data_IF_859899822828
#
_entry.id   IF_859899822828
#
_cell.length_a   1.000
_cell.length_b   1.000
_cell.length_c   1.000
_cell.angle_alpha   90.00
_cell.angle_beta   90.00
_cell.angle_gamma   90.00
#
_symmetry.space_group_name_H-M   'P 1'
#
loop_
_entity.id
_entity.type
_entity.pdbx_description
1 polymer ?
#
# COMPACT_ATOMS: atom_id res chain seq x y z
N UNK A 1 15.88 33.67 28.52
CA UNK A 1 16.17 32.06 28.71
C UNK A 1 15.67 31.07 27.48
N UNK A 2 15.10 31.67 26.29
CA UNK A 2 14.62 31.54 25.26
C UNK A 2 15.71 31.15 23.68
N UNK A 3 16.12 32.17 23.77
CA UNK A 3 17.19 32.22 22.45
C UNK A 3 18.06 31.14 22.38
N UNK A 4 19.23 30.97 23.58
CA UNK A 4 20.11 29.75 23.63
C UNK A 4 19.49 28.44 23.59
N UNK A 5 18.10 27.70 23.95
CA UNK A 5 17.48 26.62 23.64
C UNK A 5 17.28 26.34 21.93
N UNK A 6 16.73 27.44 21.16
CA UNK A 6 16.43 27.50 19.99
C UNK A 6 17.45 27.22 19.28
N UNK A 7 18.73 27.70 19.30
CA UNK A 7 20.01 27.52 18.38
C UNK A 7 20.31 25.90 18.51
N UNK A 8 20.35 25.40 19.38
CA UNK A 8 20.62 23.94 19.83
C UNK A 8 19.44 22.65 18.66
N UNK A 9 18.57 24.10 18.26
CA UNK A 9 17.42 22.87 17.72
C UNK A 9 17.90 22.64 15.75
N UNK A 10 18.05 21.88 15.84
CA UNK A 10 18.34 21.43 13.97
C UNK A 10 17.43 22.11 13.01
N UNK A 11 15.58 21.79 13.53
CA UNK A 11 14.68 22.58 12.59
C UNK A 11 15.24 24.24 12.51
N UNK A 12 15.64 24.69 13.95
CA UNK A 12 16.03 26.62 13.99
C UNK A 12 17.32 27.14 13.28
N UNK A 13 18.17 25.98 13.21
CA UNK A 13 19.45 26.68 12.17
C UNK A 13 19.05 26.12 10.88
N UNK A 14 17.95 25.45 10.63
CA UNK A 14 17.74 24.64 8.97
C UNK A 14 16.95 26.08 8.08
N UNK A 15 15.97 26.64 9.25
CA UNK A 15 14.74 27.71 8.75
C UNK A 15 15.24 28.94 9.26
N UNK A 16 16.01 29.09 10.09
CA UNK A 16 16.24 31.01 10.35
C UNK A 16 16.45 31.36 9.24
N UNK A 17 15.89 32.67 8.62
CA UNK A 17 16.31 33.48 7.63
C UNK A 17 15.25 33.33 6.26
N UNK A 18 15.00 32.12 6.39
CA UNK A 18 14.03 31.03 5.62
C UNK A 18 12.65 31.70 5.67
N UNK A 19 11.85 31.45 6.93
CA UNK A 19 10.67 31.32 7.50
C UNK A 19 10.50 32.98 8.89
N UNK A 20 9.72 33.35 8.37
CA UNK A 20 9.17 34.37 9.63
C UNK A 20 9.40 33.98 10.78
N UNK A 21 9.90 34.89 11.45
CA UNK A 21 10.76 34.65 13.36
C UNK A 21 9.15 33.97 13.71
N UNK A 22 8.45 34.54 13.51
CA UNK A 22 6.87 34.24 14.49
C UNK A 22 6.42 33.25 14.29
N UNK A 23 6.58 32.92 12.75
CA UNK A 23 6.25 31.35 12.26
C UNK A 23 7.34 30.27 12.75
N UNK A 24 8.50 30.29 13.32
CA UNK A 24 9.46 29.43 14.17
C UNK A 24 9.12 29.53 15.37
N UNK A 25 9.16 30.41 16.18
CA UNK A 25 8.70 30.50 17.34
C UNK A 25 7.17 30.08 18.02
N UNK A 26 7.09 29.96 16.94
CA UNK A 26 4.96 29.09 17.27
C UNK A 26 5.06 27.83 18.09
N UNK A 27 4.28 28.13 19.20
CA UNK A 27 3.95 26.85 20.38
C UNK A 27 2.50 26.62 20.57
N UNK A 28 2.19 25.30 21.13
CA UNK A 28 1.28 24.56 21.38
C UNK A 28 0.85 25.56 22.67
N UNK A 29 -0.45 24.29 23.11
CA UNK A 29 -1.00 25.18 24.76
C UNK A 29 -0.53 24.73 25.61
N UNK A 30 0.50 23.94 25.51
CA UNK A 30 1.63 23.09 26.18
C UNK A 30 3.32 23.65 26.57
N UNK A 31 3.13 25.09 25.62
CA UNK A 31 4.11 25.79 25.68
C UNK A 31 5.84 24.92 24.67
N UNK A 32 4.87 23.96 24.26
CA UNK A 32 6.11 23.04 23.13
C UNK A 32 5.97 23.61 22.03
N UNK A 33 7.15 24.00 21.52
CA UNK A 33 7.46 24.64 19.82
C UNK A 33 6.51 23.21 19.00
N UNK A 34 5.64 24.09 17.91
CA UNK A 34 5.00 23.49 17.04
C UNK A 34 5.97 22.25 15.78
N UNK A 35 7.56 22.99 15.93
CA UNK A 35 8.05 22.09 14.99
C UNK A 35 8.67 21.35 15.27
N UNK A 36 9.08 21.26 17.18
CA UNK A 36 9.42 19.95 17.55
C UNK A 36 8.49 18.90 17.76
N UNK A 37 6.85 19.32 17.22
CA UNK A 37 6.39 18.11 17.12
C UNK A 37 5.82 17.63 15.70
N UNK A 38 6.47 17.95 14.70
CA UNK A 38 6.20 18.06 13.10
C UNK A 38 6.55 16.88 12.89
N UNK A 39 6.23 16.13 11.80
CA UNK A 39 6.87 14.85 11.53
C UNK A 39 7.93 14.99 10.58
N UNK A 40 9.29 14.27 10.55
CA UNK A 40 10.60 14.27 9.89
C UNK A 40 10.21 14.49 8.74
N UNK A 41 9.28 14.13 8.00
CA UNK A 41 8.91 13.17 6.78
C UNK A 41 8.53 15.40 6.34
N UNK A 42 7.40 15.80 6.93
CA UNK A 42 6.74 17.18 6.32
C UNK A 42 8.14 17.91 6.81
N UNK A 43 8.84 18.12 7.94
CA UNK A 43 9.75 19.25 8.25
C UNK A 43 11.14 19.19 6.45
N UNK A 44 11.43 17.73 6.38
CA UNK A 44 12.47 17.70 5.29
C UNK A 44 11.61 18.10 3.48
N UNK A 45 10.15 17.76 3.75
CA UNK A 45 9.96 18.49 2.56
C UNK A 45 9.84 19.91 2.57
N UNK A 46 9.72 21.06 3.33
CA UNK A 46 9.28 21.95 3.61
C UNK A 46 10.62 22.67 3.37
N UNK A 47 12.18 22.39 4.18
CA UNK A 47 13.40 22.70 4.07
C UNK A 47 13.98 22.24 2.72
N UNK A 48 13.62 21.11 1.59
CA UNK A 48 13.78 21.19 0.57
C UNK A 48 13.23 21.82 -0.36
N UNK A 49 11.95 21.92 -0.24
CA UNK A 49 11.34 22.17 -1.57
C UNK A 49 10.16 23.12 -1.55
N UNK A 50 10.19 23.54 -0.40
CA UNK A 50 9.82 25.13 0.34
C UNK A 50 10.64 26.25 0.26
N UNK A 51 11.71 26.07 0.74
CA UNK A 51 12.90 27.25 1.31
C UNK A 51 12.73 28.55 -0.11
N UNK A 52 13.01 27.85 -1.14
CA UNK A 52 12.83 28.77 -2.16
C UNK A 52 11.52 29.55 -2.86
N UNK A 53 10.88 28.68 -2.26
CA UNK A 53 9.35 29.36 -2.73
C UNK A 53 8.64 30.60 -1.97
N UNK A 54 8.40 31.34 -2.96
CA UNK A 54 7.63 32.45 -1.91
C UNK A 54 6.53 32.26 -1.53
N UNK A 55 5.88 31.15 -0.98
CA UNK A 55 5.29 30.64 -0.20
C UNK A 55 5.82 29.69 0.74
N UNK A 56 7.14 29.82 1.23
CA UNK A 56 7.48 29.28 2.34
C UNK A 56 7.25 29.63 3.52
N UNK A 57 6.37 30.79 3.84
CA UNK A 57 5.89 30.89 5.36
C UNK A 57 4.47 30.37 5.11
N UNK A 58 3.71 30.37 4.43
CA UNK A 58 2.21 30.38 3.81
C UNK A 58 2.59 28.81 3.83
N UNK A 59 2.70 27.45 3.53
CA UNK A 59 3.05 26.33 3.35
C UNK A 59 3.84 26.07 5.27
N UNK A 60 4.62 26.96 5.97
CA UNK A 60 4.55 26.38 7.37
C UNK A 60 3.67 26.90 8.51
N UNK A 61 3.31 27.92 7.92
CA UNK A 61 2.15 28.32 8.74
C UNK A 61 1.10 27.11 8.98
N UNK A 62 0.66 26.80 7.78
CA UNK A 62 -0.47 25.49 7.36
C UNK A 62 -0.08 24.06 7.76
N UNK A 63 1.18 23.50 7.69
CA UNK A 63 0.96 22.42 8.23
C UNK A 63 2.18 22.67 9.89
N UNK A 64 1.80 23.69 10.88
CA UNK A 64 2.12 23.85 11.96
C UNK A 64 0.37 23.47 12.41
N UNK A 65 0.10 24.49 11.51
CA UNK A 65 -1.79 24.91 12.23
C UNK A 65 -2.27 23.13 11.72
N UNK A 66 -1.85 22.42 11.01
CA UNK A 66 -2.73 20.99 10.75
C UNK A 66 -1.69 20.10 11.75
N UNK A 67 -0.54 20.34 12.23
CA UNK A 67 0.07 19.37 13.57
C UNK A 67 -0.30 19.62 14.76
N UNK A 68 -0.55 20.71 15.20
CA UNK A 68 -1.84 21.08 16.30
C UNK A 68 -3.03 20.13 16.51
N UNK A 69 -3.39 20.47 15.57
CA UNK A 69 -4.45 20.01 15.06
C UNK A 69 -4.81 18.34 15.03
N UNK A 70 -3.25 17.78 15.08
CA UNK A 70 -3.60 16.15 15.45
C UNK A 70 -3.75 15.64 14.05
N UNK A 71 -3.54 15.89 12.99
CA UNK A 71 -3.67 15.27 11.50
C UNK A 71 -2.70 14.65 11.68
N UNK A 72 -2.94 13.32 10.54
CA UNK A 72 -2.02 12.20 10.78
C UNK A 72 -0.91 12.91 9.59
N UNK A 73 0.84 12.48 9.84
CA UNK A 73 1.43 13.15 8.95
C UNK A 73 1.81 12.74 7.39
N UNK A 74 1.01 11.46 7.19
CA UNK A 74 0.45 11.01 5.73
C UNK A 74 -0.68 12.42 5.03
N UNK A 75 -1.48 12.26 6.15
CA UNK A 75 -2.86 13.70 5.46
C UNK A 75 -1.70 14.98 5.25
N UNK A 76 -1.01 15.51 6.21
CA UNK A 76 -0.18 16.65 6.06
C UNK A 76 0.82 16.75 4.71
N UNK A 77 1.17 15.55 4.74
CA UNK A 77 2.60 15.36 3.25
C UNK A 77 1.59 15.29 2.10
N UNK A 78 0.32 14.27 2.35
CA UNK A 78 -0.19 14.44 0.96
C UNK A 78 -0.76 15.81 0.45
N UNK A 79 -1.12 16.61 1.37
CA UNK A 79 -1.78 18.20 1.15
C UNK A 79 -0.60 18.94 0.73
N UNK A 80 0.61 19.31 1.44
CA UNK A 80 1.46 20.03 1.05
C UNK A 80 2.26 19.86 -0.20
N UNK A 81 2.71 18.22 -0.75
CA UNK A 81 3.28 18.03 -1.33
C UNK A 81 2.22 18.29 -2.91
N UNK A 82 0.89 18.08 -2.60
CA UNK A 82 -0.05 18.41 -3.90
C UNK A 82 0.11 19.58 -3.89
N UNK A 83 -0.40 20.43 -2.84
CA UNK A 83 -0.74 22.15 -3.33
C UNK A 83 0.99 22.81 -3.65
N UNK A 84 1.90 22.59 -3.27
CA UNK A 84 3.28 23.18 -3.25
C UNK A 84 3.65 22.66 -5.08
N UNK A 85 3.48 21.83 -5.63
CA UNK A 85 3.71 21.55 -7.34
C UNK A 85 2.45 22.48 -7.93
N UNK A 86 1.35 22.07 -7.57
CA UNK A 86 0.50 23.01 -8.43
C UNK A 86 0.59 24.50 -8.01
N UNK A 87 1.18 25.24 -6.61
CA UNK A 87 1.37 26.50 -7.02
C UNK A 87 2.66 26.95 -7.77
N UNK A 88 3.73 26.39 -7.76
CA UNK A 88 4.72 26.54 -8.52
C UNK A 88 4.12 26.41 -10.28
N UNK A 89 3.23 25.43 -10.37
CA UNK A 89 2.64 25.23 -11.94
C UNK A 89 1.92 26.70 -12.43
N UNK A 90 1.10 27.22 -11.33
CA UNK A 90 0.05 28.51 -11.16
C UNK A 90 1.23 29.82 -11.47
N UNK A 91 2.31 29.46 -10.42
CA UNK A 91 3.37 31.41 -10.60
C UNK A 91 4.12 30.98 -11.63
N UNK A 92 4.25 29.75 -12.22
CA UNK A 92 5.15 29.79 -13.49
C UNK A 92 4.08 30.17 -14.65
N UNK A 93 2.96 30.05 -14.89
CA UNK A 93 2.11 30.00 -15.89
C UNK A 93 1.87 31.30 -15.69
N UNK A 94 1.39 32.58 -14.43
CA UNK A 94 1.17 33.85 -14.28
C UNK A 94 2.76 34.72 -14.56
N UNK A 95 4.08 33.86 -14.39
CA UNK A 95 4.88 34.56 -14.06
C UNK A 95 5.24 35.52 -12.58
N UNK A 96 4.66 34.89 -11.48
CA UNK A 96 4.40 35.46 -10.07
C UNK A 96 5.78 35.07 -9.58
N UNK A 97 6.23 36.73 -8.56
CA UNK A 97 7.71 36.05 -8.07
C UNK A 97 7.31 36.20 -6.91
N UNK A 98 6.25 37.05 -5.97
CA UNK A 98 6.22 37.10 -4.93
C UNK A 98 4.53 36.61 -4.09
N UNK A 99 4.45 35.95 -3.31
CA UNK A 99 3.19 35.11 -2.63
C UNK A 99 1.87 36.49 -2.51
N UNK A 100 2.60 37.77 -2.37
CA UNK A 100 1.31 38.72 -2.47
C UNK A 100 0.52 38.85 -3.55
N UNK A 101 1.10 38.67 -4.74
CA UNK A 101 0.61 38.80 -6.35
C UNK A 101 -0.47 37.43 -6.45
N UNK A 102 -0.38 36.87 -5.72
CA UNK A 102 -1.28 35.73 -5.75
C UNK A 102 -2.53 36.05 -5.32
N UNK A 103 -3.58 35.90 -6.48
CA UNK A 103 -4.83 36.41 -6.09
C UNK A 103 -5.87 35.08 -6.03
N UNK A 104 -7.32 35.42 -5.95
CA UNK A 104 -8.28 34.01 -6.27
C UNK A 104 -8.31 34.08 -7.79
N UNK A 105 -8.26 35.14 -8.61
CA UNK A 105 -8.27 34.93 -10.19
C UNK A 105 -7.27 33.96 -10.59
N UNK A 106 -6.21 33.63 -10.44
CA UNK A 106 -5.00 32.35 -10.63
C UNK A 106 -5.35 31.48 -9.96
N UNK A 107 -6.39 31.14 -9.33
CA UNK A 107 -6.45 29.84 -8.47
C UNK A 107 -7.82 29.43 -10.03
N UNK A 108 -8.70 30.20 -10.28
CA UNK A 108 -9.86 30.01 -10.49
C UNK A 108 -9.80 30.09 -11.97
N UNK A 109 -8.36 30.64 -12.43
CA UNK A 109 -7.88 29.96 -13.96
C UNK A 109 -7.44 28.68 -14.15
N UNK A 110 -6.68 28.48 -13.23
CA UNK A 110 -6.08 26.72 -12.75
C UNK A 110 -7.21 25.99 -12.73
N UNK A 111 -8.30 25.85 -12.20
CA UNK A 111 -9.29 25.50 -11.67
C UNK A 111 -10.16 25.04 -12.84
N UNK A 112 -10.50 26.20 -13.69
CA UNK A 112 -11.15 25.98 -15.38
C UNK A 112 -9.98 25.02 -16.39
N UNK A 113 -9.03 25.39 -16.30
CA UNK A 113 -8.15 25.10 -16.81
C UNK A 113 -7.86 25.87 -18.24
N UNK A 114 -7.59 27.18 -17.91
CA UNK A 114 -7.27 28.20 -18.60
C UNK A 114 -6.03 28.05 -18.65
N UNK A 115 -4.90 27.91 -17.83
CA UNK A 115 -3.95 27.31 -17.68
C UNK A 115 -3.78 25.61 -17.09
N UNK A 116 -2.57 25.58 -17.44
CA UNK A 116 -2.02 23.90 -17.50
C UNK A 116 -2.92 23.13 -17.91
N UNK A 117 -3.22 23.26 -19.25
CA UNK A 117 -4.34 22.61 -19.51
C UNK A 117 -4.36 20.89 -19.32
N UNK A 118 -2.81 20.09 -19.78
CA UNK A 118 -2.47 18.99 -19.38
C UNK A 118 -2.91 18.24 -18.20
N UNK A 119 -2.93 18.73 -16.73
CA UNK A 119 -3.54 18.43 -15.77
C UNK A 119 -4.89 18.04 -16.07
N UNK A 120 -5.11 17.04 -15.44
CA UNK A 120 -6.37 16.05 -15.25
C UNK A 120 -7.69 16.68 -14.33
N UNK A 121 -8.74 16.82 -14.62
CA UNK A 121 -9.50 16.95 -13.82
C UNK A 121 -9.29 15.84 -11.95
N UNK A 122 -9.17 14.91 -12.11
CA UNK A 122 -8.49 14.70 -10.70
C UNK A 122 -7.60 15.42 -9.99
N UNK A 123 -6.64 15.89 -10.25
CA UNK A 123 -5.37 17.05 -9.95
C UNK A 123 -5.94 18.15 -9.24
N UNK A 124 -7.07 18.73 -10.32
CA UNK A 124 -7.89 19.87 -9.88
C UNK A 124 -8.67 19.75 -8.69
N UNK A 125 -9.68 18.62 -9.04
CA UNK A 125 -10.01 18.22 -7.56
C UNK A 125 -9.51 17.77 -6.46
N UNK A 126 -8.41 17.23 -6.44
CA UNK A 126 -7.07 17.34 -5.58
C UNK A 126 -6.69 18.43 -5.14
N UNK A 127 -6.66 19.39 -5.60
CA UNK A 127 -6.25 20.72 -5.25
C UNK A 127 -7.12 21.89 -4.76
N UNK A 128 -8.29 21.88 -5.01
CA UNK A 128 -8.85 22.70 -4.69
C UNK A 128 -9.64 22.06 -3.45
N UNK A 129 -9.78 20.40 -3.09
CA UNK A 129 -10.36 19.80 -1.41
C UNK A 129 -9.23 20.11 -0.48
N UNK A 130 -7.73 20.16 -1.02
CA UNK A 130 -6.66 20.37 -0.12
C UNK A 130 -6.70 21.59 0.44
N UNK A 131 -6.55 22.98 -0.69
CA UNK A 131 -6.73 24.55 -0.79
C UNK A 131 -7.18 24.70 0.48
N UNK A 132 -8.94 24.40 -0.12
CA UNK A 132 -9.88 24.90 1.32
C UNK A 132 -9.86 24.08 2.82
N UNK A 133 -9.46 22.80 2.61
CA UNK A 133 -8.74 21.98 3.98
C UNK A 133 -8.17 22.91 4.67
N UNK A 134 -6.99 23.22 3.75
CA UNK A 134 -5.91 24.07 4.76
C UNK A 134 -6.28 25.42 4.64
N UNK A 135 -6.61 25.75 3.65
CA UNK A 135 -7.21 27.60 4.42
C UNK A 135 -7.90 27.55 5.36
N UNK A 136 -8.97 26.44 5.51
CA UNK A 136 -10.41 26.60 6.71
C UNK A 136 -9.25 26.06 8.53
N UNK A 137 -8.44 25.57 7.91
CA UNK A 137 -7.62 25.01 9.07
C UNK A 137 -6.80 25.87 9.92
N UNK A 138 -6.16 26.93 9.04
CA UNK A 138 -4.95 27.95 8.95
C UNK A 138 -6.13 29.18 9.77
N UNK A 139 -6.94 29.84 9.29
CA UNK A 139 -8.08 30.30 9.61
C UNK A 139 -8.81 30.13 11.06
N UNK A 140 -9.11 28.87 10.93
CA UNK A 140 -9.89 28.45 12.36
C UNK A 140 -8.99 28.52 13.44
N UNK A 141 -7.10 28.39 13.09
CA UNK A 141 -6.18 28.16 14.05
C UNK A 141 -5.92 29.19 14.92
N UNK A 142 -5.66 30.31 13.42
CA UNK A 142 -5.28 31.23 13.86
C UNK A 142 -6.17 32.29 14.89
N UNK A 143 -7.37 31.94 14.77
CA UNK A 143 -8.70 32.73 15.73
C UNK A 143 -8.80 32.41 16.93
N UNK A 144 -8.38 31.18 16.61
CA UNK A 144 -8.50 30.50 18.43
C UNK A 144 -7.25 30.47 19.02
N UNK A 145 -6.25 30.54 18.44
CA UNK A 145 -4.80 30.37 19.00
C UNK A 145 -3.97 31.34 19.08
N UNK A 146 -4.08 32.42 18.15
CA UNK A 146 -3.09 33.99 18.50
C UNK A 146 -4.08 34.96 18.89
N UNK A 147 -3.61 35.23 19.69
CA UNK A 147 -3.87 37.10 20.20
C UNK A 147 -4.27 37.98 19.03
N UNK A 148 -5.32 38.48 19.35
CA UNK A 148 -5.87 39.37 18.67
C UNK A 148 -5.15 40.40 17.91
N UNK A 149 -3.96 41.03 18.57
CA UNK A 149 -3.11 41.81 18.28
C UNK A 149 -1.78 41.61 17.12
N UNK A 150 -1.72 39.94 17.24
CA UNK A 150 -0.58 39.00 16.42
C UNK A 150 -1.97 38.60 15.62
N UNK A 151 -3.00 38.89 15.00
CA UNK A 151 -3.64 37.94 14.09
C UNK A 151 -2.82 38.63 12.69
N UNK A 152 -3.17 39.76 12.48
CA UNK A 152 -3.03 40.84 11.92
C UNK A 152 -1.59 40.52 11.58
N UNK A 153 -0.32 39.88 11.71
CA UNK A 153 0.84 39.57 11.21
C UNK A 153 0.76 38.37 10.81
N UNK A 154 0.11 37.46 11.14
CA UNK A 154 -0.12 35.79 10.44
C UNK A 154 -1.02 35.95 9.24
N UNK A 155 -1.59 37.25 8.97
CA UNK A 155 -2.86 37.36 8.03
C UNK A 155 -2.13 37.61 6.66
N UNK A 156 -0.66 38.03 6.57
CA UNK A 156 0.11 38.13 5.42
C UNK A 156 0.30 36.75 4.98
N UNK A 157 0.19 35.67 5.72
CA UNK A 157 0.65 34.43 5.65
C UNK A 157 -0.86 33.29 5.37
N UNK A 158 -1.80 33.86 4.81
CA UNK A 158 -2.60 33.06 4.69
C UNK A 158 -2.89 33.15 3.09
N UNK A 159 -3.39 31.71 2.64
CA UNK A 159 -3.57 31.75 1.21
C UNK A 159 -4.60 32.85 1.03
N UNK A 160 -5.33 33.32 -0.39
CA UNK A 160 -6.26 33.86 -0.88
C UNK A 160 -7.34 33.37 -0.27
N UNK A 161 -8.83 34.54 0.28
CA UNK A 161 -9.48 33.58 0.41
C UNK A 161 -10.48 33.65 -0.75
N UNK A 162 -11.00 32.42 -1.47
CA UNK A 162 -11.91 32.42 -2.58
C UNK A 162 -12.86 31.64 -2.53
N UNK A 163 -14.28 32.88 -3.54
CA UNK A 163 -15.77 32.31 -2.69
C UNK A 163 -16.22 31.69 -3.80
N UNK A 164 -15.67 31.03 -4.37
CA UNK A 164 -16.88 29.72 -5.68
C UNK A 164 -16.40 28.23 -4.07
N UNK A 165 -17.80 27.49 -4.20
CA UNK A 165 -18.04 26.24 -4.10
C UNK A 165 -16.75 25.23 -4.78
N UNK A 166 -16.91 24.06 -4.44
CA UNK A 166 -16.42 23.19 -4.78
C UNK A 166 -17.98 22.62 -5.82
N UNK A 167 -18.45 23.02 -5.31
CA UNK A 167 -19.91 22.78 -7.03
C UNK A 167 -20.28 23.58 -8.24
N UNK A 168 -19.33 25.08 -7.88
CA UNK A 168 -19.33 25.92 -9.16
C UNK A 168 -18.53 24.99 -10.33
N UNK A 169 -17.96 24.09 -9.66
CA UNK A 169 -17.04 23.28 -11.03
C UNK A 169 -17.47 22.22 -11.44
N UNK A 170 -17.47 22.18 -13.02
CA UNK A 170 -17.81 20.84 -13.54
C UNK A 170 -16.77 20.27 -13.56
N UNK A 171 -15.56 19.92 -13.34
CA UNK A 171 -14.38 19.08 -13.13
C UNK A 171 -14.68 17.81 -11.82
N UNK A 172 -15.31 18.45 -11.07
CA UNK A 172 -15.49 17.58 -9.90
C UNK A 172 -16.29 16.26 -10.31
N UNK A 173 -17.51 16.62 -11.03
CA UNK A 173 -18.32 15.50 -11.50
C UNK A 173 -17.85 15.17 -12.21
N UNK A 174 -17.13 15.34 -13.44
CA UNK A 174 -16.28 14.91 -14.62
C UNK A 174 -14.57 13.96 -14.04
N UNK A 175 -14.43 14.30 -12.83
CA UNK A 175 -13.38 13.29 -11.91
C UNK A 175 -13.98 12.37 -11.19
N UNK A 176 -15.53 12.17 -11.00
CA UNK A 176 -16.11 11.30 -10.47
C UNK A 176 -16.56 10.28 -11.31
N UNK A 177 -17.23 10.41 -12.49
CA UNK A 177 -17.81 9.91 -13.59
C UNK A 177 -16.84 9.01 -14.31
N UNK A 178 -15.39 10.09 -14.66
CA UNK A 178 -14.57 9.23 -14.80
C UNK A 178 -14.05 8.29 -14.05
N UNK A 179 -13.79 8.66 -12.81
CA UNK A 179 -13.27 7.47 -11.97
C UNK A 179 -14.38 6.18 -11.70
N UNK A 180 -15.67 6.33 -11.57
CA UNK A 180 -16.72 5.90 -11.55
C UNK A 180 -16.72 4.72 -13.22
N UNK A 181 -16.62 5.73 -14.25
CA UNK A 181 -16.40 5.03 -15.36
C UNK A 181 -15.26 3.84 -16.02
N UNK A 182 -14.22 4.36 -15.28
CA UNK A 182 -12.77 3.31 -15.50
C UNK A 182 -13.09 2.79 -14.53
N UNK A 183 -13.69 2.68 -12.78
CA UNK A 183 -13.75 1.00 -12.40
C UNK A 183 -14.64 0.67 -12.94
N UNK A 184 -15.76 0.74 -14.00
CA UNK A 184 -16.91 -0.11 -14.29
C UNK A 184 -15.97 -0.70 -15.85
N UNK A 185 -15.58 -0.01 -16.76
CA UNK A 185 -15.08 -0.20 -17.54
C UNK A 185 -13.82 -1.75 -17.15
N UNK A 186 -12.85 -1.53 -16.26
CA UNK A 186 -11.93 -2.42 -15.64
C UNK A 186 -12.76 -3.66 -14.94
N UNK A 187 -14.10 -3.36 -14.29
CA UNK A 187 -14.89 -4.53 -13.70
C UNK A 187 -15.52 -5.06 -14.69
N UNK A 188 -16.07 -4.90 -15.87
CA UNK A 188 -16.49 -4.78 -17.19
C UNK A 188 -15.69 -6.09 -18.02
N UNK A 189 -14.37 -5.80 -17.76
CA UNK A 189 -13.36 -6.21 -18.62
C UNK A 189 -13.15 -7.90 -18.28
N UNK A 190 -12.84 -8.16 -16.32
CA UNK A 190 -12.90 -9.02 -15.97
C UNK A 190 -14.06 -9.70 -15.68
N UNK A 191 -14.85 -9.27 -15.43
CA UNK A 191 -16.20 -10.32 -15.19
C UNK A 191 -16.51 -11.55 -15.75
N UNK A 192 -16.58 -11.38 -17.14
CA UNK A 192 -16.56 -12.22 -17.88
C UNK A 192 -15.83 -13.79 -17.64
N UNK A 193 -14.32 -12.92 -16.94
CA UNK A 193 -13.31 -14.29 -16.43
C UNK A 193 -13.15 -14.71 -15.29
N UNK A 194 -14.32 -14.18 -14.24
CA UNK A 194 -14.36 -14.56 -13.32
C UNK A 194 -14.24 -15.84 -13.17
N UNK A 195 -15.59 -17.07 -13.78
CA UNK A 195 -15.65 -17.92 -13.19
C UNK A 195 -14.31 -19.32 -13.48
N UNK A 196 -13.83 -18.41 -14.94
CA UNK A 196 -12.21 -19.18 -14.95
C UNK A 196 -10.76 -19.08 -14.21
N UNK A 197 -11.15 -17.61 -13.89
CA UNK A 197 -10.54 -17.15 -12.38
C UNK A 197 -10.33 -17.65 -11.70
N UNK A 198 -11.79 -18.16 -11.07
CA UNK A 198 -11.96 -18.73 -9.33
C UNK A 198 -11.73 -20.46 -9.81
N UNK A 199 -12.05 -21.01 -10.90
CA UNK A 199 -11.33 -22.39 -11.43
C UNK A 199 -9.61 -22.37 -11.13
N UNK A 200 -9.21 -21.62 -11.53
CA UNK A 200 -7.60 -21.67 -12.09
C UNK A 200 -7.19 -21.44 -10.11
N UNK A 201 -7.98 -20.65 -9.31
CA UNK A 201 -7.20 -20.07 -8.04
C UNK A 201 -7.60 -21.63 -7.36
N UNK A 202 -8.80 -22.36 -7.56
CA UNK A 202 -9.50 -23.62 -6.99
C UNK A 202 -8.41 -24.49 -6.93
N UNK A 203 -7.90 -24.64 -8.62
CA UNK A 203 -7.34 -25.61 -8.85
C UNK A 203 -5.50 -25.71 -8.28
N UNK A 204 -4.74 -24.51 -8.36
CA UNK A 204 -3.68 -23.60 -7.17
C UNK A 204 -4.00 -24.11 -5.96
N UNK A 205 -4.79 -23.88 -5.40
CA UNK A 205 -4.97 -23.80 -3.98
C UNK A 205 -5.07 -25.24 -3.46
N UNK A 206 -5.87 -26.12 -4.13
CA UNK A 206 -5.85 -28.08 -4.33
C UNK A 206 -4.19 -28.47 -4.21
N UNK A 207 -3.41 -28.40 -5.27
CA UNK A 207 -2.09 -28.76 -5.52
C UNK A 207 -0.97 -28.03 -4.12
N UNK A 208 -1.18 -26.99 -3.54
CA UNK A 208 -0.72 -26.39 -2.56
C UNK A 208 -0.87 -27.38 -1.34
N UNK A 209 -2.50 -27.34 -1.30
CA UNK A 209 -2.59 -28.51 -0.24
C UNK A 209 -2.70 -29.81 0.31
N UNK A 210 -2.50 -30.70 -1.28
CA UNK A 210 -2.04 -31.96 -1.43
C UNK A 210 -0.36 -31.24 -1.17
N UNK A 211 0.27 -31.23 -1.60
CA UNK A 211 1.79 -30.42 -1.31
C UNK A 211 2.17 -30.53 0.31
N UNK A 212 1.15 -29.89 0.59
CA UNK A 212 1.38 -29.61 2.05
C UNK A 212 1.01 -31.15 3.20
N UNK A 213 -0.38 -31.63 2.51
CA UNK A 213 -0.47 -32.79 3.49
C UNK A 213 0.67 -33.94 2.99
N UNK A 214 0.77 -34.29 2.20
CA UNK A 214 2.25 -35.18 1.89
C UNK A 214 3.42 -34.69 2.61
N UNK A 215 3.93 -33.09 2.11
CA UNK A 215 4.85 -33.01 3.52
C UNK A 215 4.49 -33.42 4.55
N UNK A 216 3.30 -33.24 5.62
CA UNK A 216 3.27 -33.42 7.22
C UNK A 216 3.45 -34.23 6.95
N UNK A 217 2.32 -35.80 6.31
CA UNK A 217 3.07 -37.68 6.08
C UNK A 217 4.18 -37.44 6.37
N UNK A 218 4.88 -36.70 5.29
CA UNK A 218 7.01 -37.35 5.73
C UNK A 218 7.17 -36.81 6.91
N UNK A 219 7.01 -35.27 7.37
CA UNK A 219 7.19 -35.32 9.02
C UNK A 219 6.90 -35.76 9.85
N UNK A 220 6.01 -36.60 10.10
CA UNK A 220 5.07 -37.69 11.01
C UNK A 220 6.15 -38.54 10.89
N UNK A 221 6.55 -39.21 9.59
CA UNK A 221 6.93 -40.48 9.15
C UNK A 221 8.32 -40.18 9.76
N UNK A 222 9.05 -39.54 9.58
CA UNK A 222 10.49 -38.94 9.84
C UNK A 222 10.36 -38.70 11.36
N UNK A 223 9.33 -38.37 11.94
CA UNK A 223 9.56 -38.14 13.26
C UNK A 223 9.51 -39.40 13.97
N UNK A 224 8.50 -39.91 13.67
CA UNK A 224 7.59 -41.21 14.51
C UNK A 224 8.69 -42.73 14.11
N UNK A 225 9.25 -42.48 13.11
CA UNK A 225 10.55 -43.66 12.94
C UNK A 225 11.80 -43.28 13.58
N UNK A 226 11.91 -41.89 13.68
CA UNK A 226 13.37 -41.40 13.64
C UNK A 226 14.42 -41.91 12.50
N UNK A 227 14.17 -41.33 11.22
CA UNK A 227 14.46 -41.29 10.35
C UNK A 227 15.48 -40.40 10.01
N UNK A 228 16.97 -40.70 9.37
CA UNK A 228 17.67 -39.49 8.84
C UNK A 228 16.97 -38.38 7.78
N UNK A 229 17.21 -37.28 7.60
CA UNK A 229 17.56 -36.06 7.03
C UNK A 229 18.99 -36.42 6.17
N UNK A 230 18.48 -35.66 4.90
CA UNK A 230 17.32 -35.82 4.14
C UNK A 230 16.85 -36.87 4.27
N UNK A 231 15.47 -36.75 4.02
CA UNK A 231 14.43 -38.31 3.82
C UNK A 231 13.89 -38.24 2.15
N UNK A 232 13.74 -39.05 1.59
CA UNK A 232 13.66 -38.68 0.05
C UNK A 232 11.76 -39.58 0.03
N UNK A 233 10.97 -38.73 -0.77
CA UNK A 233 9.72 -38.96 -0.74
C UNK A 233 9.12 -38.59 -2.54
N UNK A 234 8.10 -39.10 -2.88
CA UNK A 234 7.84 -38.37 -4.32
C UNK A 234 5.77 -38.41 -3.62
N UNK A 235 5.49 -37.83 -4.87
CA UNK A 235 3.81 -37.97 -4.41
C UNK A 235 3.38 -37.53 -6.68
N UNK A 236 2.57 -38.18 -6.78
CA UNK A 236 1.85 -38.01 -8.14
C UNK A 236 0.57 -36.74 -8.09
N UNK A 237 1.09 -35.97 -9.16
CA UNK A 237 0.14 -34.80 -9.00
C UNK A 237 -1.11 -35.15 -10.62
N UNK A 238 -1.41 -36.39 -10.41
CA UNK A 238 -2.54 -36.88 -11.79
C UNK A 238 -3.60 -35.82 -12.03
N UNK A 239 -4.29 -35.34 -11.35
CA UNK A 239 -5.76 -34.15 -11.30
C UNK A 239 -5.45 -33.61 -12.50
N UNK A 240 -4.17 -32.37 -12.55
CA UNK A 240 -4.06 -30.98 -13.52
C UNK A 240 -2.85 -31.18 -14.05
N UNK A 241 -1.59 -32.10 -13.36
CA UNK A 241 -0.04 -31.61 -13.82
C UNK A 241 0.18 -33.67 -14.37
N UNK A 242 -0.17 -34.44 -14.18
CA UNK A 242 -0.10 -35.93 -14.85
C UNK A 242 1.08 -36.16 -14.52
N UNK A 243 1.71 -35.20 -13.62
CA UNK A 243 3.12 -35.44 -13.13
C UNK A 243 3.69 -36.59 -11.27
N UNK A 244 4.52 -37.03 -11.71
CA UNK A 244 5.50 -37.42 -10.47
C UNK A 244 6.44 -36.62 -10.44
N UNK A 245 6.27 -35.60 -8.86
CA UNK A 245 7.46 -35.26 -8.44
C UNK A 245 7.68 -35.59 -7.15
N UNK A 246 9.35 -35.57 -7.07
CA UNK A 246 10.47 -35.85 -6.36
C UNK A 246 10.78 -34.87 -5.50
N UNK A 247 10.83 -35.18 -4.11
CA UNK A 247 11.63 -34.29 -2.79
C UNK A 247 12.45 -35.12 -1.97
N UNK A 248 13.31 -34.29 -1.39
CA UNK A 248 14.01 -34.12 -0.35
C UNK A 248 13.26 -33.58 0.83
N UNK A 249 12.80 -33.99 1.89
CA UNK A 249 12.19 -33.72 2.93
C UNK A 249 14.14 -33.34 3.84
N UNK A 250 14.02 -31.96 4.40
CA UNK A 250 14.87 -31.36 4.90
C UNK A 250 14.73 -30.34 6.28
N UNK A 251 15.41 -30.19 7.10
CA UNK A 251 15.42 -29.29 8.58
C UNK A 251 16.54 -27.89 8.31
N UNK A 252 15.86 -27.17 8.70
CA UNK A 252 16.68 -25.63 9.10
C UNK A 252 16.47 -25.60 10.75
N UNK A 253 18.10 -26.25 11.37
CA UNK A 253 17.92 -26.14 13.14
C UNK A 253 17.08 -27.53 13.58
N UNK A 254 16.42 -27.06 15.09
CA UNK A 254 15.55 -27.82 15.91
C UNK A 254 14.07 -27.55 15.40
N UNK A 255 13.89 -27.06 14.69
CA UNK A 255 12.53 -26.64 14.58
C UNK A 255 11.45 -26.24 12.97
N UNK A 256 12.14 -26.41 11.56
CA UNK A 256 11.56 -26.12 10.77
C UNK A 256 12.29 -26.85 9.52
N UNK A 257 10.81 -27.72 8.98
CA UNK A 257 11.16 -27.99 7.64
C UNK A 257 10.90 -27.42 6.39
N UNK A 258 11.44 -28.00 5.59
CA UNK A 258 12.00 -27.39 4.45
C UNK A 258 11.65 -29.04 3.01
N UNK A 259 11.43 -28.39 1.58
CA UNK A 259 11.26 -29.53 0.89
C UNK A 259 12.60 -28.75 -0.44
N UNK A 260 13.22 -29.50 -0.71
CA UNK A 260 14.68 -29.40 -1.76
C UNK A 260 13.27 -30.28 -3.28
N UNK A 261 13.32 -29.76 -3.72
CA UNK A 261 12.68 -30.06 -5.05
C UNK A 261 13.75 -30.72 -6.07
N UNK A 262 13.55 -32.11 -6.34
CA UNK A 262 14.86 -32.84 -7.45
C UNK A 262 14.47 -32.81 -8.42
N UNK A 263 13.22 -33.27 -9.09
CA UNK A 263 12.81 -33.73 -10.08
C UNK A 263 11.05 -33.90 -10.54
N UNK A 264 10.47 -33.18 -11.56
CA UNK A 264 9.52 -33.89 -12.30
C UNK A 264 9.65 -34.83 -13.39
N UNK A 265 8.70 -35.49 -13.01
CA UNK A 265 8.70 -36.68 -14.57
C UNK A 265 7.27 -37.05 -14.72
N UNK A 266 6.56 -36.85 -15.99
CA UNK A 266 5.70 -36.78 -16.76
C UNK A 266 5.13 -38.04 -16.85
N UNK A 267 3.85 -38.05 -16.05
CA UNK A 267 3.48 -39.87 -16.00
C UNK A 267 3.11 -40.19 -17.73
N UNK A 268 3.24 -39.60 -18.92
CA UNK A 268 2.40 -40.31 -20.04
C UNK A 268 3.62 -40.69 -20.93
N UNK A 269 4.60 -40.34 -20.63
CA UNK A 269 5.98 -40.26 -22.09
C UNK A 269 6.59 -40.46 -20.90
N UNK A 270 7.56 -40.22 -19.50
CA UNK A 270 7.97 -39.98 -18.15
C UNK A 270 9.49 -38.89 -19.08
N UNK A 271 9.04 -38.02 -19.82
CA UNK A 271 9.80 -36.88 -19.87
C UNK A 271 9.91 -36.15 -18.78
N UNK A 272 10.77 -35.24 -19.23
CA UNK A 272 11.03 -34.04 -17.45
C UNK A 272 9.74 -32.92 -17.65
N UNK A 273 8.99 -33.10 -16.17
CA UNK A 273 7.61 -32.78 -16.41
C UNK A 273 7.76 -31.04 -15.87
N UNK A 274 6.73 -29.86 -15.98
CA UNK A 274 7.05 -29.18 -15.94
C UNK A 274 6.78 -28.11 -14.15
N UNK A 275 6.33 -29.00 -13.54
CA UNK A 275 6.38 -29.08 -11.85
C UNK A 275 5.17 -28.45 -11.39
N UNK A 276 5.54 -27.47 -10.31
CA UNK A 276 4.55 -26.55 -9.70
C UNK A 276 4.32 -25.50 -10.11
N UNK A 277 3.49 -24.70 -10.24
CA UNK A 277 2.73 -23.05 -10.95
C UNK A 277 4.05 -22.37 -10.39
N UNK A 278 4.51 -22.52 -9.05
CA UNK A 278 4.99 -21.34 -7.85
C UNK A 278 6.48 -21.09 -8.10
N UNK A 279 7.48 -22.19 -8.57
CA UNK A 279 8.47 -22.84 -8.97
C UNK A 279 9.70 -21.64 -9.71
N UNK A 280 8.19 -20.93 -10.89
CA UNK A 280 9.38 -19.55 -11.60
C UNK A 280 9.32 -18.59 -10.09
N UNK A 281 8.49 -18.20 -9.49
CA UNK A 281 8.68 -17.06 -8.40
C UNK A 281 9.90 -17.84 -7.35
N UNK A 282 9.64 -18.67 -6.62
CA UNK A 282 10.53 -19.10 -6.15
C UNK A 282 12.25 -19.46 -6.84
N UNK A 283 12.15 -19.69 -8.19
CA UNK A 283 13.35 -19.93 -9.08
C UNK A 283 14.35 -18.56 -9.36
N UNK A 284 13.04 -17.60 -9.61
CA UNK A 284 12.88 -15.91 -9.23
C UNK A 284 13.75 -15.24 -8.11
N UNK A 285 13.04 -16.00 -6.76
CA UNK A 285 13.37 -15.12 -5.79
C UNK A 285 12.35 -13.85 -5.39
N UNK A 286 11.06 -14.23 -5.81
CA UNK A 286 10.45 -12.88 -5.83
C UNK A 286 9.90 -12.79 -4.39
N UNK A 287 9.66 -13.66 -3.39
CA UNK A 287 8.56 -13.67 -2.13
C UNK A 287 9.43 -12.77 -1.33
N UNK A 288 8.41 -12.00 -0.53
CA UNK A 288 9.25 -10.78 0.33
C UNK A 288 10.04 -9.44 -0.30
N UNK A 289 10.62 -9.16 0.73
CA UNK A 289 11.72 -7.65 0.21
C UNK A 289 12.78 -8.28 -0.78
N UNK A 290 12.57 -8.99 -1.97
CA UNK A 290 13.38 -10.00 -3.01
C UNK A 290 14.29 -8.68 -3.32
N UNK A 291 13.91 -7.48 -3.68
CA UNK A 291 14.83 -6.30 -4.26
C UNK A 291 15.43 -5.76 -3.11
N UNK A 292 15.82 -5.86 -1.87
CA UNK A 292 16.77 -5.23 -1.02
C UNK A 292 18.44 -5.35 -1.04
N UNK A 293 18.57 -6.80 -1.01
CA UNK A 293 19.66 -7.33 -1.52
C UNK A 293 20.30 -7.86 -2.83
N UNK A 294 19.35 -7.44 -3.89
CA UNK A 294 19.68 -7.99 -5.53
C UNK A 294 20.67 -7.40 -6.23
N UNK A 295 21.69 -7.74 -6.62
CA UNK A 295 22.24 -6.85 -7.83
C UNK A 295 21.61 -5.91 -9.02
N UNK A 296 22.35 -4.92 -9.99
CA UNK A 296 21.82 -4.22 -10.61
C UNK A 296 21.43 -5.46 -11.72
N UNK A 297 21.59 -5.93 -12.18
CA UNK A 297 21.58 -7.32 -12.99
C UNK A 297 20.26 -8.74 -12.39
N UNK A 298 20.47 -8.43 -11.47
CA UNK A 298 19.27 -9.43 -11.19
C UNK A 298 17.94 -8.25 -10.66
N UNK A 299 18.29 -7.26 -10.22
CA UNK A 299 17.47 -5.75 -10.37
C UNK A 299 16.45 -6.13 -11.21
N UNK A 300 17.13 -5.58 -12.80
CA UNK A 300 16.74 -5.60 -13.80
C UNK A 300 15.99 -6.59 -14.28
N UNK A 301 16.40 -8.02 -14.29
CA UNK A 301 15.78 -9.41 -14.52
C UNK A 301 14.50 -9.83 -14.00
N UNK A 302 14.33 -9.02 -12.46
CA UNK A 302 13.25 -9.63 -11.81
C UNK A 302 12.30 -8.39 -11.74
N UNK A 303 12.59 -7.20 -12.58
CA UNK A 303 11.40 -6.13 -12.73
C UNK A 303 10.61 -6.59 -14.41
N UNK A 304 11.80 -7.20 -15.11
CA UNK A 304 11.15 -7.83 -16.56
C UNK A 304 10.43 -9.00 -16.53
N UNK A 305 10.93 -9.77 -15.35
CA UNK A 305 10.03 -10.93 -15.21
C UNK A 305 8.07 -10.66 -14.31
N UNK A 306 8.68 -9.99 -13.40
CA UNK A 306 7.51 -9.40 -13.40
C UNK A 306 6.58 -8.30 -14.44
N UNK A 307 6.63 -7.47 -15.14
CA UNK A 307 6.43 -6.77 -16.35
C UNK A 307 5.84 -7.88 -16.80
N UNK A 308 6.28 -8.75 -17.46
CA UNK A 308 5.90 -9.87 -18.53
C UNK A 308 4.88 -10.57 -17.87
N UNK A 309 4.74 -10.65 -16.44
CA UNK A 309 3.10 -10.86 -16.04
C UNK A 309 2.21 -9.80 -15.81
N UNK A 310 2.70 -9.09 -15.79
CA UNK A 310 1.84 -7.86 -15.97
C UNK A 310 2.00 -7.05 -14.58
N UNK A 311 2.85 -7.02 -13.67
CA UNK A 311 2.87 -6.03 -12.33
C UNK A 311 3.03 -5.00 -13.06
N UNK A 312 2.92 -3.79 -12.58
CA UNK A 312 3.18 -2.49 -12.56
C UNK A 312 4.75 -2.45 -11.77
N UNK A 313 5.68 -2.66 -11.23
CA UNK A 313 6.95 -2.05 -10.79
C UNK A 313 7.40 -0.72 -10.14
N UNK A 314 6.72 -0.01 -11.05
CA UNK A 314 6.95 1.70 -10.78
C UNK A 314 5.97 1.77 -9.80
N UNK A 315 4.82 1.23 -9.34
CA UNK A 315 3.54 1.11 -8.38
C UNK A 315 4.08 0.43 -7.59
N UNK A 316 4.65 -0.52 -7.53
CA UNK A 316 4.84 -1.66 -6.51
C UNK A 316 5.86 -2.56 -6.74
N UNK A 317 7.12 -2.25 -6.55
CA UNK A 317 8.50 -3.06 -6.77
C UNK A 317 8.43 -4.51 -6.00
N UNK A 318 7.46 -4.97 -5.02
CA UNK A 318 7.39 -6.13 -4.39
C UNK A 318 5.80 -6.05 -4.18
N UNK A 319 5.41 -6.96 -5.09
CA UNK A 319 3.77 -7.65 -5.48
C UNK A 319 3.91 -8.54 -4.20
N UNK A 320 4.90 -9.67 -3.99
CA UNK A 320 4.92 -10.93 -3.07
C UNK A 320 5.44 -10.57 -1.47
N UNK A 321 5.49 -9.40 -1.54
CA UNK A 321 5.82 -8.99 -0.13
C UNK A 321 4.68 -9.16 1.44
N UNK A 322 4.66 -9.29 2.04
CA UNK A 322 3.72 -9.68 2.82
C UNK A 322 4.16 -8.76 3.94
N UNK A 323 3.02 -7.92 5.20
CA UNK A 323 3.28 -7.65 6.58
C UNK A 323 3.10 -8.75 7.30
N UNK A 324 2.77 -9.31 7.36
CA UNK A 324 2.10 -10.26 8.05
C UNK A 324 3.59 -11.57 8.29
N UNK A 325 3.84 -11.77 9.53
CA UNK A 325 5.03 -13.00 9.25
C UNK A 325 4.49 -14.22 9.11
N UNK A 326 5.34 -14.99 8.15
CA UNK A 326 4.74 -16.14 7.62
C UNK A 326 3.71 -16.52 6.74
N UNK A 327 3.61 -15.24 5.75
CA UNK A 327 2.68 -15.34 4.85
C UNK A 327 4.08 -14.63 3.23
N UNK A 328 3.67 -16.03 2.09
CA UNK A 328 4.54 -15.32 1.18
C UNK A 328 6.18 -14.94 1.27
N UNK A 329 6.77 -15.97 2.36
CA UNK A 329 8.29 -15.44 2.85
C UNK A 329 8.30 -17.06 2.56
N UNK A 330 10.13 -17.48 2.70
CA UNK A 330 10.95 -18.40 2.74
C UNK A 330 11.26 -18.46 4.02
N UNK A 331 11.43 -17.43 4.61
CA UNK A 331 12.26 -17.40 5.98
C UNK A 331 13.66 -17.27 6.04
N UNK A 332 14.51 -16.58 6.80
CA UNK A 332 15.51 -15.80 6.85
C UNK A 332 17.07 -16.70 6.66
N UNK A 333 17.11 -17.94 6.97
CA UNK A 333 17.93 -18.97 7.00
C UNK A 333 17.78 -19.48 5.75
N UNK A 334 16.50 -20.11 5.27
CA UNK A 334 16.08 -20.29 3.57
C UNK A 334 16.28 -20.01 2.46
N UNK A 335 16.43 -18.56 3.00
CA UNK A 335 16.39 -17.14 1.72
C UNK A 335 17.96 -17.31 1.33
N UNK A 336 18.59 -17.32 2.70
CA UNK A 336 19.82 -17.52 2.62
C UNK A 336 20.90 -18.73 1.68
N UNK A 337 20.36 -19.74 2.00
CA UNK A 337 20.57 -21.39 1.49
C UNK A 337 20.63 -21.03 0.28
N UNK A 338 19.13 -21.01 -0.25
CA UNK A 338 18.70 -20.51 -1.58
C UNK A 338 19.84 -19.45 -2.47
N UNK A 339 20.09 -18.53 -1.91
CA UNK A 339 21.10 -17.83 -2.39
C UNK A 339 22.49 -17.91 -2.83
N UNK A 340 22.79 -19.04 -2.38
CA UNK A 340 24.15 -19.63 -2.13
C UNK A 340 24.19 -20.94 -3.11
N UNK A 341 22.89 -21.55 -3.17
CA UNK A 341 22.60 -23.07 -4.14
C UNK A 341 21.90 -22.07 -4.90
N UNK A 342 22.44 -21.87 -6.27
CA UNK A 342 21.55 -20.82 -7.75
C UNK A 342 20.63 -22.37 -8.07
N UNK A 343 21.14 -23.73 -8.11
CA UNK A 343 20.78 -24.25 -9.07
C UNK A 343 19.53 -25.37 -8.07
N UNK A 344 19.55 -25.46 -6.79
CA UNK A 344 18.66 -26.16 -5.48
C UNK A 344 17.00 -25.12 -5.84
N UNK A 345 16.13 -25.71 -5.80
CA UNK A 345 14.49 -25.32 -5.35
C UNK A 345 14.35 -25.48 -3.99
N UNK A 346 14.75 -24.36 -3.05
CA UNK A 346 14.24 -25.08 -1.64
C UNK A 346 12.53 -24.35 -1.75
N UNK A 347 11.72 -24.98 -0.85
CA UNK A 347 10.03 -25.09 -0.72
C UNK A 347 9.77 -24.86 0.79
N UNK A 348 9.50 -23.69 1.33
CA UNK A 348 8.48 -23.38 2.54
C UNK A 348 7.20 -23.79 2.40
N UNK A 349 6.53 -24.61 2.35
CA UNK A 349 5.27 -25.08 2.02
C UNK A 349 4.05 -24.35 2.74
N UNK A 350 4.55 -24.12 4.14
CA UNK A 350 3.47 -23.84 4.79
C UNK A 350 3.22 -21.83 4.70
N UNK A 351 4.05 -21.10 4.43
CA UNK A 351 3.79 -19.47 3.87
C UNK A 351 2.94 -19.76 2.44
N UNK A 352 3.33 -20.71 1.73
CA UNK A 352 2.80 -20.59 0.10
C UNK A 352 0.94 -20.88 0.66
N UNK A 353 0.90 -22.25 1.30
CA UNK A 353 -0.35 -22.84 1.87
C UNK A 353 -1.55 -21.75 2.57
N UNK A 354 -0.84 -20.78 3.65
CA UNK A 354 -1.75 -19.66 4.07
C UNK A 354 -1.58 -18.58 2.97
N UNK A 355 -0.82 -18.12 2.24
CA UNK A 355 -1.30 -17.20 1.32
C UNK A 355 -2.89 -17.48 0.21
N UNK A 356 -2.26 -18.64 -0.16
CA UNK A 356 -3.18 -19.30 -1.34
C UNK A 356 -4.98 -19.92 -0.46
N UNK A 357 -4.92 -19.65 1.22
CA UNK A 357 -5.95 -19.97 1.49
C UNK A 357 -7.07 -18.09 1.68
N UNK A 358 -5.92 -17.67 1.96
CA UNK A 358 -6.73 -16.22 2.01
C UNK A 358 -6.60 -15.82 0.32
N UNK A 359 -5.96 -16.00 -0.41
CA UNK A 359 -6.63 -16.07 -1.98
C UNK A 359 -7.96 -15.84 -2.03
N UNK A 360 -7.84 -17.32 -2.05
CA UNK A 360 -9.11 -18.41 -2.53
C UNK A 360 -9.85 -17.55 -1.75
N UNK A 361 -10.35 -17.67 -0.32
CA UNK A 361 -11.54 -17.05 0.91
C UNK A 361 -11.80 -15.31 0.03
N UNK A 362 -10.51 -14.79 -0.09
CA UNK A 362 -10.69 -13.65 -1.22
C UNK A 362 -11.28 -13.16 -1.92
N UNK A 363 -10.93 -14.06 -2.84
CA UNK A 363 -11.72 -14.26 -4.17
C UNK A 363 -13.36 -14.96 -4.46
N UNK A 364 -13.51 -15.68 -3.25
CA UNK A 364 -14.74 -16.55 -3.74
C UNK A 364 -15.55 -15.34 -2.77
N UNK A 365 -15.22 -14.63 -1.71
CA UNK A 365 -16.38 -13.99 -1.28
C UNK A 365 -16.49 -12.67 -2.12
N UNK A 366 -15.13 -12.41 -2.85
CA UNK A 366 -15.50 -10.64 -3.70
C UNK A 366 -16.35 -10.91 -5.05
N UNK A 367 -16.10 -12.25 -5.36
CA UNK A 367 -16.76 -12.61 -6.90
C UNK A 367 -18.22 -13.32 -6.48
N UNK A 368 -18.95 -13.55 -5.14
CA UNK A 368 -20.12 -14.20 -4.91
C UNK A 368 -20.74 -12.81 -4.24
N UNK A 369 -20.58 -11.78 -3.59
CA UNK A 369 -20.90 -11.05 -2.91
C UNK A 369 -20.54 -9.43 -3.51
N UNK A 370 -19.14 -9.20 -4.18
CA UNK A 370 -19.13 -8.09 -4.64
C UNK A 370 -18.51 -6.82 -3.75
N UNK A 371 -18.31 -8.38 -2.38
CA UNK A 371 -17.53 -6.96 -1.79
C UNK A 371 -16.34 -6.82 -1.64
N UNK A 372 -15.77 -5.25 -1.31
CA UNK A 372 -14.41 -4.84 -1.42
C UNK A 372 -13.91 -5.85 -0.19
N UNK A 373 -12.87 -5.53 -0.89
CA UNK A 373 -11.44 -5.69 0.34
C UNK A 373 -11.42 -5.13 1.78
N UNK A 374 -11.84 -3.65 2.03
CA UNK A 374 -12.50 -3.35 3.38
C UNK A 374 -13.21 -3.62 3.70
N UNK A 375 -14.24 -4.45 2.85
CA UNK A 375 -15.44 -4.80 3.73
C UNK A 375 -15.37 -6.57 4.21
N UNK A 376 -14.24 -7.18 3.11
CA UNK A 376 -13.80 -8.12 4.15
C UNK A 376 -12.87 -7.95 4.73
N UNK A 377 -12.11 -7.21 4.85
CA UNK A 377 -11.09 -6.58 6.30
C UNK A 377 -11.89 -6.69 7.85
N UNK A 378 -13.24 -5.94 7.51
CA UNK A 378 -14.37 -5.87 8.62
C UNK A 378 -14.76 -7.42 9.18
N UNK A 379 -14.48 -8.30 8.58
CA UNK A 379 -14.74 -9.97 9.06
C UNK A 379 -13.69 -10.14 10.11
N UNK A 380 -12.69 -9.75 9.87
CA UNK A 380 -11.41 -9.97 10.97
C UNK A 380 -11.75 -9.25 12.34
N UNK A 381 -12.66 -8.60 11.91
CA UNK A 381 -12.94 -7.74 13.69
C UNK A 381 -13.98 -7.97 14.21
N UNK A 382 -14.76 -8.70 13.95
CA UNK A 382 -16.36 -9.31 14.36
C UNK A 382 -16.62 -10.50 14.11
N UNK A 383 -16.02 -10.89 15.04
CA UNK A 383 -16.22 -13.13 15.02
C UNK A 383 -17.67 -13.29 14.71
N UNK A 384 -18.62 -12.37 14.76
CA UNK A 384 -19.76 -12.96 14.73
C UNK A 384 -20.22 -12.29 13.33
N UNK A 385 -19.44 -11.86 12.28
CA UNK A 385 -20.24 -11.94 10.99
C UNK A 385 -19.91 -13.46 10.44
N UNK A 386 -19.78 -14.18 10.87
CA UNK A 386 -19.37 -15.67 10.33
C UNK A 386 -20.37 -16.66 10.52
N UNK A 387 -21.77 -16.63 10.63
CA UNK A 387 -22.48 -17.60 10.80
C UNK A 387 -22.56 -19.14 10.13
N UNK A 388 -22.96 -19.64 10.49
CA UNK A 388 -23.08 -21.27 10.18
C UNK A 388 -24.37 -21.41 9.80
N UNK A 389 -24.88 -21.57 8.81
CA UNK A 389 -26.27 -22.34 8.64
C UNK A 389 -26.44 -23.46 8.34
N UNK A 390 -27.15 -24.53 9.13
CA UNK A 390 -27.68 -25.68 8.56
C UNK A 390 -28.68 -26.54 7.14
N UNK A 391 -28.34 -26.03 6.56
CA UNK A 391 -29.44 -26.68 5.45
C UNK A 391 -30.06 -28.06 5.83
N UNK A 392 -31.25 -27.65 6.57
CA UNK A 392 -31.93 -28.77 7.13
C UNK A 392 -32.91 -29.55 6.08
N UNK A 393 -33.05 -28.86 4.75
CA UNK A 393 -33.94 -29.50 3.58
C UNK A 393 -32.50 -30.83 2.85
N UNK A 394 -31.63 -31.18 3.08
CA UNK A 394 -30.79 -31.86 2.45
C UNK A 394 -30.47 -33.03 3.68
N UNK A 395 -30.23 -34.35 3.00
CA UNK A 395 -29.78 -35.70 3.92
C UNK A 395 -28.78 -35.95 3.50
N UNK A 396 -27.38 -35.90 3.96
CA UNK A 396 -27.17 -35.52 5.66
C UNK A 396 -27.27 -34.05 5.29
N UNK A 397 -27.37 -32.94 6.36
CA UNK A 397 -27.84 -31.67 6.48
C UNK A 397 -26.27 -31.17 6.29
N UNK A 398 -26.47 -30.32 4.99
CA UNK A 398 -25.04 -29.40 4.58
C UNK A 398 -24.97 -27.80 5.44
N UNK A 399 -23.92 -27.82 6.06
CA UNK A 399 -23.33 -26.52 6.70
C UNK A 399 -22.98 -25.54 5.44
N UNK A 400 -23.99 -24.77 5.73
CA UNK A 400 -23.21 -23.71 4.91
C UNK A 400 -22.91 -22.39 5.47
N UNK A 401 -21.43 -21.65 4.98
CA UNK A 401 -21.24 -20.50 5.98
C UNK A 401 -21.47 -19.95 5.49
N UNK A 402 -22.41 -18.10 6.17
CA UNK A 402 -22.99 -17.38 5.55
C UNK A 402 -22.33 -16.09 6.23
N UNK A 403 -21.77 -15.27 5.41
CA UNK A 403 -21.07 -14.30 6.16
C UNK A 403 -21.87 -12.99 5.92
N UNK A 404 -22.19 -12.61 7.08
CA UNK A 404 -23.34 -11.27 7.50
C UNK A 404 -22.06 -9.87 7.55
N UNK A 405 -22.30 -9.30 6.39
CA UNK A 405 -21.77 -7.47 6.68
C UNK A 405 -22.82 -6.66 7.30
N UNK A 406 -22.29 -6.68 8.54
CA UNK A 406 -23.06 -5.45 9.37
C UNK A 406 -22.47 -4.42 8.69
N UNK A 407 -23.86 -4.00 7.74
CA UNK A 407 -23.75 -1.90 7.42
C UNK A 407 -24.24 -1.19 8.23
N UNK A 408 -24.77 -1.57 9.74
CA UNK A 408 -24.71 -0.36 10.51
C UNK A 408 -23.96 -0.25 11.37
N UNK A 409 -22.70 0.62 10.98
CA UNK A 409 -21.72 0.55 11.95
C UNK A 409 -21.62 2.28 11.72
N UNK A 410 -22.30 3.04 12.24
CA UNK A 410 -22.70 4.42 11.99
C UNK A 410 -21.28 5.02 11.90
N UNK A 411 -20.78 5.64 10.85
CA UNK A 411 -19.69 6.60 10.52
C UNK A 411 -19.50 7.48 11.76
N UNK A 412 -18.45 6.97 12.54
CA UNK A 412 -17.82 8.34 13.86
C UNK A 412 -17.12 8.76 13.62
#
# INVERSE_FOLDING_TARGET
>A
MTQELLVTKEWYNKLNGVIDEEILTLKNIENDFLWDLLNKQSFNYIYKYCQDSPLANHFSLAVLCATDRKLSPASINNMLASLNVRFRDIFNAFKLAEAAELNYSHIHDYLFGAICEEHTDTQRKAFISYYKSLLFNVLKWTKSRIPMDKQNHFSKFFFPEFPFDNRDYSFRNRAINSAQKKRKDESSAVAPLLPSIRAQCHIRWNQIKRLREITNKAIAKVEDENLPLPYSFNYEESEYLNECLYFELNRVNQGEYFLEFVKSIDLSDGAPGEGLWFFELLKNRLLGAWSNQASTERLKEGVEFLENWGHDTQENRHPFQSRNSGVLTQGFSLTKSQNLNKSKLFINVEPLYIACMFAVFALDIQSFSGARMNEILQVSHDSDCCVIIEDKKQSPPKKKLYISFNTKRKRY
#
